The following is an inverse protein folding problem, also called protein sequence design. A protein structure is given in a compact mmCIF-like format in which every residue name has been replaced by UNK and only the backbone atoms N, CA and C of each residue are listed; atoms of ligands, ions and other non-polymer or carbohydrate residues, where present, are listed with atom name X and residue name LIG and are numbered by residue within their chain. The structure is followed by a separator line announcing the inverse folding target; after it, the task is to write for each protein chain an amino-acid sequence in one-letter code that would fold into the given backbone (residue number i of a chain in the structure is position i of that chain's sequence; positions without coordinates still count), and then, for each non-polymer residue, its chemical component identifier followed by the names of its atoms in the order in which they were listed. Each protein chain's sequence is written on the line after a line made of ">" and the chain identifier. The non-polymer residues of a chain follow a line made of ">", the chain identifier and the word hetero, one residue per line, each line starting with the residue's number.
data_IF_047850358768
#
_entry.id   IF_047850358768
#
_cell.length_a   1.000
_cell.length_b   1.000
_cell.length_c   1.000
_cell.angle_alpha   90.00
_cell.angle_beta   90.00
_cell.angle_gamma   90.00
#
_symmetry.space_group_name_H-M   'P 1'
#
loop_
_entity.id
_entity.type
_entity.pdbx_description
1 polymer ?
#
# COMPACT_ATOMS: atom_id res chain seq x y z
N UNK A 1 15.91 0.60 -5.92
CA UNK A 1 14.91 1.90 -5.25
C UNK A 1 13.85 2.41 -6.65
N UNK A 2 12.75 2.34 -6.07
CA UNK A 2 11.90 2.97 -7.12
C UNK A 2 11.10 4.05 -6.55
N UNK A 3 11.13 4.81 -6.99
CA UNK A 3 10.97 6.42 -6.80
C UNK A 3 9.54 7.21 -7.95
N UNK A 4 8.91 8.39 -7.09
CA UNK A 4 7.60 8.81 -7.72
C UNK A 4 7.25 8.00 -8.90
N UNK A 5 6.22 6.79 -8.57
CA UNK A 5 5.39 5.56 -8.87
C UNK A 5 4.26 6.58 -9.16
N UNK A 6 3.19 6.60 -9.45
CA UNK A 6 1.91 6.38 -9.92
C UNK A 6 1.29 4.95 -10.09
N UNK A 7 0.72 4.58 -8.90
CA UNK A 7 -0.38 3.48 -8.63
C UNK A 7 -1.69 4.16 -9.14
N UNK A 8 -1.97 3.30 -10.24
CA UNK A 8 -3.29 3.32 -11.14
C UNK A 8 -4.29 1.65 -10.31
N UNK A 9 -5.53 2.63 -9.81
CA UNK A 9 -6.48 1.69 -9.43
C UNK A 9 -7.28 0.70 -10.75
N UNK A 10 -7.18 -0.59 -10.69
CA UNK A 10 -7.63 -1.33 -12.02
C UNK A 10 -9.07 -2.14 -11.23
N UNK A 11 -9.42 -2.09 -10.22
CA UNK A 11 -10.31 -2.59 -10.10
C UNK A 11 -10.35 -2.55 -8.29
N UNK A 12 -11.54 -2.46 -7.88
CA UNK A 12 -11.97 -2.10 -6.39
C UNK A 12 -13.39 -2.69 -5.84
N UNK A 13 -13.44 -2.95 -4.68
CA UNK A 13 -14.50 -3.86 -4.61
C UNK A 13 -14.72 -3.78 -2.47
N UNK A 14 -15.39 -3.06 -1.85
CA UNK A 14 -15.08 -3.08 -0.81
C UNK A 14 -16.99 -2.72 -0.37
N UNK A 15 -16.97 -3.17 1.08
CA UNK A 15 -18.36 -2.75 2.12
C UNK A 15 -18.40 -1.45 3.25
N UNK A 16 -17.35 -0.70 2.80
CA UNK A 16 -16.98 0.90 3.22
C UNK A 16 -18.33 1.58 3.08
N UNK A 17 -19.06 2.19 4.54
CA UNK A 17 -19.65 3.53 4.39
C UNK A 17 -18.80 4.82 4.37
N UNK A 18 -18.01 5.39 3.45
CA UNK A 18 -17.15 6.47 3.65
C UNK A 18 -17.80 7.52 4.28
N UNK A 19 -19.45 7.73 4.41
CA UNK A 19 -19.98 8.86 5.49
C UNK A 19 -20.01 8.18 7.29
N UNK A 20 -19.86 7.11 7.13
CA UNK A 20 -19.84 6.58 8.49
C UNK A 20 -19.09 5.28 8.74
N UNK A 21 -17.75 5.31 8.32
CA UNK A 21 -16.88 4.40 8.44
C UNK A 21 -16.96 3.14 10.23
N UNK A 22 -16.83 1.81 9.79
CA UNK A 22 -17.37 0.72 11.10
C UNK A 22 -16.40 0.01 10.90
N UNK A 23 -15.68 -0.27 12.15
CA UNK A 23 -15.11 -1.89 12.50
C UNK A 23 -15.69 -3.02 11.75
N UNK A 24 -14.67 -3.66 11.01
CA UNK A 24 -15.25 -5.26 10.39
C UNK A 24 -15.15 -4.42 9.10
N UNK A 25 -15.02 -3.77 8.68
CA UNK A 25 -15.86 -3.26 7.14
C UNK A 25 -14.11 -3.65 6.35
N UNK A 26 -14.05 -3.50 5.33
CA UNK A 26 -13.07 -4.33 4.05
C UNK A 26 -13.04 -3.67 3.21
N UNK A 27 -11.78 -3.99 2.40
CA UNK A 27 -12.04 -3.98 0.53
C UNK A 27 -10.88 -5.11 -0.07
N UNK A 28 -10.53 -5.04 -1.56
CA UNK A 28 -9.37 -5.80 -1.93
C UNK A 28 -9.51 -4.32 -3.75
N UNK A 29 -8.29 -4.69 -3.46
CA UNK A 29 -8.05 -3.69 -5.28
C UNK A 29 -6.96 -4.65 -5.68
N UNK A 30 -7.04 -4.42 -7.52
CA UNK A 30 -5.84 -4.51 -8.15
C UNK A 30 -5.34 -2.89 -8.50
N UNK A 31 -4.24 -3.00 -8.42
CA UNK A 31 -3.55 -1.40 -9.12
C UNK A 31 -2.30 -2.29 -9.88
N UNK A 32 -2.29 -1.13 -11.22
CA UNK A 32 -1.19 -1.38 -11.77
C UNK A 32 0.37 -0.01 -11.02
N UNK A 33 1.35 -0.04 -11.14
CA UNK A 33 2.50 0.99 -10.80
C UNK A 33 3.24 1.10 -11.91
N UNK A 34 3.46 2.15 -12.18
CA UNK A 34 3.87 3.21 -13.12
C UNK A 34 5.08 4.05 -13.15
N UNK A 35 6.22 3.79 -13.71
CA UNK A 35 7.48 4.22 -13.95
C UNK A 35 6.96 6.41 -14.22
N UNK A 36 8.09 7.05 -14.13
CA UNK A 36 7.68 8.52 -14.44
C UNK A 36 7.49 8.50 -15.94
N UNK A 37 8.08 7.57 -16.56
CA UNK A 37 7.48 7.83 -18.37
C UNK A 37 6.33 6.94 -18.73
N UNK A 38 5.71 6.71 -17.37
CA UNK A 38 4.41 5.65 -17.67
C UNK A 38 4.04 4.43 -17.88
N UNK A 39 5.37 3.88 -17.86
CA UNK A 39 5.23 2.62 -18.35
C UNK A 39 5.21 1.73 -17.21
N UNK A 40 4.04 0.31 -17.50
CA UNK A 40 3.81 -0.85 -16.20
C UNK A 40 5.04 -1.17 -15.81
N UNK A 41 5.61 -1.08 -14.25
CA UNK A 41 6.79 -2.15 -13.58
C UNK A 41 6.17 -2.69 -12.63
N UNK A 42 4.46 -2.53 -12.16
CA UNK A 42 4.08 -4.05 -12.05
C UNK A 42 3.04 -3.92 -11.41
N UNK A 43 2.02 -5.38 -10.73
CA UNK A 43 0.88 -5.04 -9.85
C UNK A 43 0.73 -4.95 -8.45
N UNK A 44 0.08 -4.35 -8.08
CA UNK A 44 -0.66 -4.44 -6.81
C UNK A 44 -1.51 -5.51 -6.36
N UNK A 45 -2.17 -6.53 -5.61
CA UNK A 45 -2.94 -6.98 -4.91
C UNK A 45 -2.96 -6.98 -3.57
N UNK A 46 -3.72 -5.87 -3.35
CA UNK A 46 -4.07 -5.01 -2.27
C UNK A 46 -5.90 -5.87 -1.30
N UNK A 47 -5.71 -5.96 -0.03
CA UNK A 47 -6.55 -6.05 1.09
C UNK A 47 -6.30 -5.26 1.99
N UNK A 48 -7.42 -4.50 2.69
CA UNK A 48 -7.39 -3.70 4.17
C UNK A 48 -8.83 -4.06 4.71
N UNK A 49 -8.76 -4.04 6.31
CA UNK A 49 -9.85 -3.93 6.97
C UNK A 49 -9.72 -2.82 8.02
N UNK A 50 -10.78 -2.32 8.40
CA UNK A 50 -10.56 -1.59 9.64
C UNK A 50 -11.17 -2.25 10.94
N UNK A 51 -9.91 -2.68 11.70
CA UNK A 51 -9.73 -3.79 12.57
C UNK A 51 -10.04 -3.13 14.11
N UNK A 52 -10.00 -1.84 14.52
CA UNK A 52 -10.36 -1.53 15.55
C UNK A 52 -10.46 0.17 15.54
N UNK A 53 -11.16 0.58 16.94
CA UNK A 53 -11.09 2.40 17.46
C UNK A 53 -9.65 2.62 18.24
N UNK A 54 -8.62 3.10 18.26
CA UNK A 54 -7.27 3.76 18.66
C UNK A 54 -8.32 3.79 20.43
N UNK A 55 -7.82 3.87 21.13
CA UNK A 55 -8.37 4.41 22.32
C UNK A 55 -8.28 5.86 23.00
N UNK A 56 -7.13 6.15 22.38
CA UNK A 56 -6.34 7.71 22.79
C UNK A 56 -7.05 8.87 22.12
N UNK A 57 -7.30 8.34 20.96
CA UNK A 57 -8.06 9.25 19.70
C UNK A 57 -9.46 8.80 19.14
N UNK A 58 -9.87 7.70 18.91
CA UNK A 58 -11.25 7.04 18.62
C UNK A 58 -10.78 7.13 17.27
N UNK A 59 -9.28 7.09 16.41
CA UNK A 59 -8.78 7.22 14.97
C UNK A 59 -9.28 5.28 14.75
N UNK A 60 -10.37 5.43 13.44
CA UNK A 60 -9.98 3.83 12.93
C UNK A 60 -8.82 3.55 12.65
N UNK A 61 -8.12 2.39 13.14
CA UNK A 61 -6.84 1.43 12.45
C UNK A 61 -7.33 0.51 11.85
N UNK A 62 -6.82 0.35 10.79
CA UNK A 62 -7.17 -0.27 9.57
C UNK A 62 -5.59 -1.05 9.04
N UNK A 63 -5.82 -2.78 9.22
CA UNK A 63 -4.23 -3.51 8.37
C UNK A 63 -4.74 -3.46 7.12
N UNK A 64 -3.69 -3.72 6.42
CA UNK A 64 -3.40 -3.61 5.18
C UNK A 64 -2.37 -4.57 4.67
N UNK A 65 -2.50 -5.53 3.80
CA UNK A 65 -1.82 -6.55 3.06
C UNK A 65 -1.96 -6.11 1.85
N UNK A 66 -0.88 -6.09 1.06
CA UNK A 66 -0.26 -6.00 -0.31
C UNK A 66 0.50 -7.13 -0.57
N UNK A 67 0.20 -7.62 -2.17
CA UNK A 67 1.52 -8.60 -2.85
C UNK A 67 1.66 -7.46 -4.00
N UNK A 68 2.97 -7.10 -4.31
CA UNK A 68 3.38 -6.38 -5.11
C UNK A 68 4.33 -7.07 -6.07
N UNK A 69 3.86 -7.75 -7.59
CA UNK A 69 5.05 -8.28 -7.97
C UNK A 69 5.39 -6.88 -9.29
N UNK A 70 6.80 -7.65 -9.45
CA UNK A 70 7.39 -6.64 -10.35
C UNK A 70 8.13 -7.22 -10.87
N UNK A 71 8.47 -7.11 -12.28
CA UNK A 71 9.63 -7.89 -13.24
C UNK A 71 10.51 -8.66 -12.56
N UNK A 72 11.25 -8.36 -11.15
CA UNK A 72 12.05 -9.57 -11.24
C UNK A 72 11.97 -9.92 -9.76
N UNK A 73 10.50 -10.05 -8.89
CA UNK A 73 10.19 -10.52 -8.07
C UNK A 73 8.95 -10.34 -7.49
N UNK A 74 8.56 -10.35 -6.32
CA UNK A 74 7.51 -10.22 -5.38
C UNK A 74 7.70 -9.49 -4.17
N UNK A 75 6.94 -8.80 -3.81
CA UNK A 75 7.23 -7.68 -2.39
C UNK A 75 5.87 -8.04 -1.36
N UNK A 76 6.19 -8.53 -0.09
CA UNK A 76 4.90 -8.57 0.73
C UNK A 76 4.79 -7.42 1.25
N UNK A 77 3.53 -6.37 1.60
CA UNK A 77 3.90 -5.60 2.64
C UNK A 77 2.31 -5.98 3.70
N UNK A 78 3.12 -5.46 4.38
CA UNK A 78 1.88 -5.90 6.25
C UNK A 78 2.62 -4.53 7.04
N UNK A 79 0.89 -3.98 7.35
CA UNK A 79 1.06 -2.48 8.26
C UNK A 79 -0.34 -2.26 8.42
N UNK A 80 -0.38 -1.32 9.50
CA UNK A 80 -1.04 -0.30 10.50
C UNK A 80 -1.28 1.01 9.77
N UNK A 81 -2.44 1.43 9.25
CA UNK A 81 -2.53 2.74 9.02
C UNK A 81 -3.83 3.35 9.78
N UNK A 82 -3.98 4.72 9.89
CA UNK A 82 -5.62 5.18 10.13
C UNK A 82 -6.32 5.19 9.10
N UNK A 83 -7.11 5.13 9.23
CA UNK A 83 -8.19 5.10 8.18
C UNK A 83 -8.36 6.32 7.34
N UNK A 84 -8.72 7.19 7.82
CA UNK A 84 -8.20 8.76 7.68
C UNK A 84 -6.92 8.58 6.37
N UNK A 85 -6.28 8.51 6.61
CA UNK A 85 -4.93 8.57 5.57
C UNK A 85 -5.34 7.53 4.53
N UNK A 86 -6.03 6.57 4.16
CA UNK A 86 -6.27 6.22 3.07
C UNK A 86 -6.69 6.98 2.14
N UNK A 87 -8.16 7.90 2.30
CA UNK A 87 -8.81 8.32 1.80
C UNK A 87 -8.21 10.07 1.45
N UNK A 88 -7.30 10.87 2.96
CA UNK A 88 -6.42 12.05 2.93
C UNK A 88 -5.39 11.76 1.65
N UNK A 89 -4.66 13.07 1.56
CA UNK A 89 -3.84 12.94 0.87
C UNK A 89 -2.63 12.92 1.78
N UNK A 90 -2.26 12.24 2.96
CA UNK A 90 -1.12 12.13 3.66
C UNK A 90 -0.27 10.55 3.47
N UNK A 91 1.08 10.71 3.48
CA UNK A 91 1.75 9.49 3.51
C UNK A 91 1.36 8.80 4.48
N UNK A 92 1.05 7.74 4.05
CA UNK A 92 1.72 6.27 4.61
C UNK A 92 2.60 5.64 4.34
N UNK A 93 3.53 4.95 5.23
CA UNK A 93 4.16 4.28 5.36
C UNK A 93 4.53 2.86 5.77
N UNK A 94 4.29 1.91 5.16
CA UNK A 94 4.30 0.31 5.08
C UNK A 94 5.75 -0.47 5.31
N UNK A 95 5.95 -0.90 5.83
CA UNK A 95 7.01 -2.29 6.24
C UNK A 95 6.91 -2.61 5.08
N UNK A 96 7.94 -3.69 4.14
CA UNK A 96 7.94 -4.62 3.46
C UNK A 96 9.07 -5.46 3.21
N UNK A 97 8.94 -6.36 2.92
CA UNK A 97 9.60 -7.58 2.65
C UNK A 97 9.85 -8.14 1.19
N UNK A 98 10.95 -8.36 0.52
CA UNK A 98 11.04 -9.08 -0.46
C UNK A 98 11.02 -10.60 -0.22
N UNK A 99 9.85 -10.92 -1.53
CA UNK A 99 9.29 -12.51 -0.85
C UNK A 99 10.37 -13.50 -2.07
N UNK A 100 10.57 -13.25 -3.41
CA UNK A 100 11.10 -13.98 -4.43
C UNK A 100 12.04 -13.19 -5.14
N UNK A 101 13.30 -13.65 -6.05
CA UNK A 101 13.58 -12.62 -7.16
C UNK A 101 14.95 -11.61 -6.34
N UNK A 102 14.85 -11.04 -7.09
CA UNK A 102 16.33 -9.84 -6.57
C UNK A 102 15.48 -9.44 -5.32
N UNK A 103 14.66 -9.36 -4.71
CA UNK A 103 14.06 -9.00 -3.86
C UNK A 103 14.03 -9.58 -2.24
N UNK A 104 14.43 -11.04 -2.59
CA UNK A 104 14.40 -11.99 -1.47
C UNK A 104 15.32 -11.75 -0.16
N UNK A 105 14.32 -11.83 0.73
CA UNK A 105 15.29 -11.27 2.12
C UNK A 105 15.51 -9.96 2.31
N UNK A 106 15.28 -8.85 1.57
CA UNK A 106 15.19 -7.35 1.81
C UNK A 106 14.64 -6.77 2.00
N UNK A 107 14.35 -6.14 3.00
CA UNK A 107 13.58 -5.33 3.95
C UNK A 107 13.56 -3.88 3.38
N UNK A 108 12.54 -3.49 3.46
CA UNK A 108 12.41 -1.55 3.32
C UNK A 108 10.94 -1.11 3.58
N UNK A 109 10.35 -0.36 3.27
CA UNK A 109 9.72 0.77 3.37
C UNK A 109 9.01 1.25 1.85
N UNK A 110 7.31 1.02 2.09
CA UNK A 110 6.58 1.32 0.77
C UNK A 110 5.81 2.73 1.53
N UNK A 111 5.90 3.85 0.21
CA UNK A 111 5.01 4.71 1.09
C UNK A 111 4.18 5.11 -0.24
N UNK A 112 3.02 5.47 0.24
CA UNK A 112 2.12 5.65 -0.39
C UNK A 112 1.24 7.14 -0.06
N UNK A 113 0.39 7.40 -0.89
CA UNK A 113 -0.70 8.84 -0.86
C UNK A 113 -1.63 8.29 -1.80
N UNK A 114 -2.82 8.90 -1.70
CA UNK A 114 -3.95 9.09 -2.85
C UNK A 114 -3.62 10.57 -3.15
N UNK A 115 -3.89 10.33 -4.62
CA UNK A 115 -3.80 12.18 -5.39
C UNK A 115 -5.11 12.67 -5.70
N UNK A 116 -5.58 11.30 -6.32
CA UNK A 116 -7.28 11.01 -6.57
C UNK A 116 -7.94 9.88 -6.37
N UNK A 117 -8.20 9.65 -4.77
CA UNK A 117 -9.18 9.33 -4.11
C UNK A 117 -9.80 8.20 -4.52
N UNK A 118 -9.41 7.05 -4.44
CA UNK A 118 -10.26 5.83 -5.63
C UNK A 118 -10.01 5.40 -7.03
N UNK A 119 -9.06 6.30 -7.54
CA UNK A 119 -8.34 6.21 -8.88
C UNK A 119 -6.59 6.45 -8.97
N UNK A 120 -6.11 7.05 -8.16
CA UNK A 120 -4.47 7.06 -8.54
C UNK A 120 -4.11 7.87 -7.28
N UNK A 121 -2.69 7.22 -6.92
CA UNK A 121 -1.87 7.13 -5.44
C UNK A 121 -0.83 7.64 -6.33
N UNK A 122 0.13 8.34 -5.43
CA UNK A 122 1.61 8.34 -5.26
C UNK A 122 2.15 7.32 -4.75
N UNK A 123 3.58 6.71 -5.19
CA UNK A 123 4.06 5.63 -4.52
C UNK A 123 5.58 5.47 -4.14
N UNK A 124 5.90 4.58 -3.57
CA UNK A 124 7.35 4.97 -3.40
C UNK A 124 7.51 3.12 -2.84
N UNK A 125 8.75 2.70 -3.28
CA UNK A 125 9.88 1.02 -2.54
C UNK A 125 10.88 1.56 -2.70
N UNK A 126 11.30 1.54 -1.38
CA UNK A 126 12.49 2.02 -0.73
C UNK A 126 13.04 0.86 0.00
N UNK A 127 14.06 -0.27 -0.28
CA UNK A 127 14.83 -1.20 0.00
C UNK A 127 15.97 -0.95 0.92
N UNK A 128 16.11 -1.18 2.34
CA UNK A 128 17.19 -0.55 2.49
C UNK A 128 18.42 -2.06 1.96
N UNK A 129 19.73 -1.42 2.04
CA UNK A 129 21.24 -1.80 2.09
C UNK A 129 20.85 -2.79 3.56
N UNK A 130 21.38 -3.86 2.85
CA UNK A 130 21.92 -5.00 3.38
C UNK A 130 23.65 -4.70 3.97
N UNK A 131 23.57 -4.23 5.31
CA UNK A 131 25.18 -4.24 5.63
C UNK A 131 25.35 -5.60 5.86
N UNK A 132 26.48 -5.82 4.90
CA UNK A 132 26.70 -7.17 5.07
C UNK A 132 27.93 -6.54 6.17
N UNK A 133 27.82 -7.28 7.01
CA UNK A 133 29.46 -7.23 8.14
C UNK A 133 30.55 -8.07 7.46
#
# INVERSE_FOLDING_TARGET
>A
MFENLSEHLVTFANDIDFEDPKVGQSGTYVAELRDPSGAAIGTVDGFYKIVTRRESDDELMTCITEKIALADGDVHVEAWARFSNLVSGEWLYCPVVGVSGSYAGRTGVRQWRPVDPGKVAEAKLVFFSTLLS
#
